data_IF_816447356703
#
_entry.id   IF_816447356703
#
_cell.length_a   1.000
_cell.length_b   1.000
_cell.length_c   1.000
_cell.angle_alpha   90.00
_cell.angle_beta   90.00
_cell.angle_gamma   90.00
#
_symmetry.space_group_name_H-M   'P 1'
#
loop_
_entity.id
_entity.type
_entity.pdbx_description
1 polymer ?
#
# COMPACT_ATOMS: atom_id res chain seq x y z
N UNK A 1 -8.30 -17.86 13.07
CA UNK A 1 -9.10 -17.02 12.41
C UNK A 1 -7.85 -16.34 11.60
N UNK A 2 -7.66 -17.01 10.34
CA UNK A 2 -6.94 -16.51 9.03
C UNK A 2 -7.61 -15.22 8.07
N UNK A 3 -7.04 -13.83 8.64
CA UNK A 3 -7.62 -12.63 8.02
C UNK A 3 -6.30 -12.73 6.78
N UNK A 4 -6.66 -13.96 5.84
CA UNK A 4 -6.16 -14.05 4.25
C UNK A 4 -7.09 -13.64 3.52
N UNK A 5 -7.42 -12.50 3.14
CA UNK A 5 -7.97 -11.93 1.93
C UNK A 5 -7.55 -12.63 0.91
N UNK A 6 -7.65 -13.59 -0.17
CA UNK A 6 -6.78 -14.23 -0.80
C UNK A 6 -6.47 -13.58 -2.00
N UNK A 7 -7.10 -12.28 -2.34
CA UNK A 7 -6.30 -11.57 -3.71
C UNK A 7 -5.97 -10.41 -3.78
N UNK A 8 -6.07 -9.26 -2.48
CA UNK A 8 -5.87 -8.03 -2.46
C UNK A 8 -4.48 -7.54 -1.90
N UNK A 9 -3.56 -7.92 -2.52
CA UNK A 9 -2.45 -7.58 -2.12
C UNK A 9 -1.66 -6.60 -3.54
N UNK A 10 -2.46 -6.62 -4.22
CA UNK A 10 -2.48 -5.59 -5.70
C UNK A 10 -1.85 -4.24 -5.38
N UNK A 11 -2.61 -3.67 -3.95
CA UNK A 11 -2.11 -1.90 -3.53
C UNK A 11 -0.48 -2.37 -2.61
N UNK A 12 0.09 -3.32 -3.00
CA UNK A 12 1.63 -3.61 -2.13
C UNK A 12 2.32 -3.84 -3.23
N UNK A 13 2.05 -4.27 -4.42
CA UNK A 13 2.85 -4.58 -5.69
C UNK A 13 4.00 -3.17 -5.98
N UNK A 14 3.49 -2.21 -5.21
CA UNK A 14 5.26 -1.17 -5.14
C UNK A 14 5.68 -1.40 -3.72
N UNK A 15 5.48 -1.86 -2.90
CA UNK A 15 5.95 -2.40 -1.73
C UNK A 15 6.73 -3.45 -1.94
N UNK A 16 8.29 -3.41 -1.60
CA UNK A 16 9.46 -4.42 -1.94
C UNK A 16 9.14 -5.24 -0.71
N UNK A 17 9.15 -6.93 -1.06
CA UNK A 17 9.49 -7.71 0.05
C UNK A 17 10.29 -7.69 0.87
N UNK A 18 9.93 -7.51 1.99
CA UNK A 18 10.91 -7.35 3.39
C UNK A 18 10.96 -5.61 4.08
N UNK A 19 10.26 -4.86 3.46
CA UNK A 19 9.98 -3.48 3.35
C UNK A 19 9.60 -3.26 5.33
N UNK A 20 10.13 -2.61 5.65
CA UNK A 20 10.11 -2.33 7.29
C UNK A 20 8.41 -1.39 7.63
N UNK A 21 8.14 -1.57 8.69
CA UNK A 21 6.94 -1.08 8.84
C UNK A 21 6.99 0.53 8.58
N UNK A 22 7.87 1.48 8.62
CA UNK A 22 7.64 2.66 7.97
C UNK A 22 7.88 2.92 6.76
N UNK A 23 8.54 2.16 5.73
CA UNK A 23 8.49 2.06 4.53
C UNK A 23 7.24 1.97 3.49
N UNK A 24 6.41 1.02 4.60
CA UNK A 24 5.37 0.65 3.92
C UNK A 24 4.36 1.36 4.39
N UNK A 25 4.51 2.13 5.34
CA UNK A 25 3.28 3.15 5.59
C UNK A 25 3.69 4.67 4.95
N UNK A 26 5.06 5.06 4.85
CA UNK A 26 5.22 6.36 3.25
C UNK A 26 4.92 5.84 2.22
N UNK A 27 5.26 4.59 1.66
CA UNK A 27 4.76 4.36 0.63
C UNK A 27 3.26 4.17 0.05
N UNK A 28 2.71 3.66 1.23
CA UNK A 28 0.95 3.46 0.98
C UNK A 28 0.23 4.92 1.05
N UNK A 29 1.02 6.10 2.41
CA UNK A 29 0.52 7.38 2.55
C UNK A 29 0.90 8.34 0.82
N UNK A 30 1.94 7.99 0.10
CA UNK A 30 2.25 8.60 -0.62
C UNK A 30 0.90 8.45 -1.95
N UNK A 31 0.92 6.79 -2.15
CA UNK A 31 -0.32 6.48 -2.98
C UNK A 31 -1.32 7.24 -3.11
N UNK A 32 -2.14 7.08 -1.36
CA UNK A 32 -3.42 7.52 -1.29
C UNK A 32 -3.08 9.53 -1.34
N UNK A 33 -2.22 10.30 -1.02
CA UNK A 33 -2.25 11.45 -1.42
C UNK A 33 -2.36 12.00 -2.75
N UNK A 34 -1.28 10.95 -3.75
CA UNK A 34 -1.53 10.96 -5.44
C UNK A 34 -2.72 10.77 -6.05
N UNK A 35 -3.74 10.27 -5.35
CA UNK A 35 -5.19 9.58 -5.84
C UNK A 35 -5.41 10.72 -5.55
N UNK A 36 -5.69 11.40 -3.93
CA UNK A 36 -6.22 12.76 -3.40
C UNK A 36 -6.06 13.79 -4.58
N UNK A 37 -4.84 13.52 -5.24
CA UNK A 37 -4.62 14.72 -6.28
C UNK A 37 -5.11 15.03 -7.64
N UNK A 38 -5.28 13.59 -8.35
CA UNK A 38 -5.61 13.63 -9.52
C UNK A 38 -7.17 13.94 -9.68
N UNK A 39 -8.44 14.29 -8.17
CA UNK A 39 -9.35 14.22 -8.48
C UNK A 39 -9.76 15.83 -8.53
N UNK A 40 -8.81 16.63 -8.45
CA UNK A 40 -8.99 18.06 -8.45
C UNK A 40 -8.93 19.27 -9.44
#
# INVERSE_FOLDING_TARGET
MSNKVVADDEHLADVEDGAGCTEIWEKLSAQRAAADVDEE
#
